data_IF_689692385559
#
_entry.id   IF_689692385559
#
_cell.length_a   1.000
_cell.length_b   1.000
_cell.length_c   1.000
_cell.angle_alpha   90.00
_cell.angle_beta   90.00
_cell.angle_gamma   90.00
#
_symmetry.space_group_name_H-M   'P 1'
#
loop_
_entity.id
_entity.type
_entity.pdbx_description
1 polymer ?
#
# COMPACT_ATOMS: atom_id res chain seq x y z
N UNK A 1 18.35 13.75 -5.51
CA UNK A 1 18.63 14.53 -4.27
C UNK A 1 16.86 14.49 -3.23
N UNK A 2 15.85 15.49 -3.79
CA UNK A 2 14.81 15.45 -2.84
C UNK A 2 14.01 14.10 -2.81
N UNK A 3 13.91 13.37 -3.77
CA UNK A 3 12.86 12.29 -4.38
C UNK A 3 13.69 11.15 -3.24
N UNK A 4 15.19 10.85 -3.53
CA UNK A 4 16.00 9.77 -2.87
C UNK A 4 16.19 10.00 -1.48
N UNK A 5 15.47 11.53 -0.49
CA UNK A 5 15.67 11.56 0.71
C UNK A 5 14.18 11.17 1.38
N UNK A 6 13.22 11.34 0.49
CA UNK A 6 11.82 11.17 0.72
C UNK A 6 11.58 9.59 0.35
N UNK A 7 12.27 8.99 -0.24
CA UNK A 7 12.12 7.30 0.14
C UNK A 7 12.78 6.86 1.29
N UNK A 8 14.04 6.91 1.72
CA UNK A 8 15.07 6.67 2.69
C UNK A 8 14.08 7.26 4.03
N UNK A 9 13.61 8.17 4.42
CA UNK A 9 12.93 9.00 4.99
C UNK A 9 11.74 7.91 5.62
N UNK A 10 10.71 7.51 4.24
CA UNK A 10 9.66 6.91 4.07
C UNK A 10 10.19 4.86 4.59
N UNK A 11 11.14 4.81 4.27
CA UNK A 11 11.54 3.42 4.77
C UNK A 11 11.93 3.63 5.83
N UNK A 12 13.07 4.38 6.85
CA UNK A 12 12.84 4.65 8.01
C UNK A 12 11.89 4.62 9.00
N UNK A 13 10.73 5.25 8.46
CA UNK A 13 8.82 5.27 9.07
C UNK A 13 8.74 3.81 9.13
N UNK A 14 8.58 3.40 8.21
CA UNK A 14 8.27 1.63 7.92
C UNK A 14 8.79 0.55 9.05
N UNK A 15 10.11 0.97 9.37
CA UNK A 15 11.19 0.61 10.21
C UNK A 15 10.99 0.67 11.77
N UNK A 16 10.25 2.00 11.77
CA UNK A 16 9.85 2.38 13.37
C UNK A 16 8.59 1.96 13.01
N UNK A 17 7.66 1.70 12.50
CA UNK A 17 6.39 1.38 12.52
C UNK A 17 6.29 -0.47 12.63
N UNK A 18 6.95 -0.70 12.36
CA UNK A 18 6.92 -2.34 12.52
C UNK A 18 7.08 -2.59 13.88
N UNK A 19 7.92 -2.04 14.86
CA UNK A 19 8.44 -2.02 16.24
C UNK A 19 7.11 -1.42 17.09
N UNK A 20 6.10 -0.57 16.41
CA UNK A 20 5.35 -0.11 17.48
C UNK A 20 4.26 -0.39 16.90
N UNK A 21 3.70 -1.65 16.34
CA UNK A 21 2.62 -1.95 16.10
C UNK A 21 1.25 -1.29 15.38
N UNK A 22 2.21 -0.26 14.40
CA UNK A 22 1.81 0.72 13.64
C UNK A 22 1.93 0.79 11.90
N UNK A 23 2.17 -1.02 11.84
CA UNK A 23 2.11 -0.90 10.40
C UNK A 23 1.95 -1.90 9.73
N UNK A 24 1.07 -1.83 8.44
CA UNK A 24 0.39 -2.84 7.39
C UNK A 24 1.31 -3.01 6.20
N UNK A 25 1.22 -4.12 5.79
CA UNK A 25 2.19 -4.64 4.89
C UNK A 25 1.40 -5.45 3.47
N UNK A 26 1.39 -5.80 2.83
CA UNK A 26 0.72 -6.63 1.30
C UNK A 26 -0.60 -6.15 0.67
N UNK A 27 -1.00 -6.37 -0.06
CA UNK A 27 -2.19 -5.85 -0.34
C UNK A 27 -3.73 -5.69 0.04
N UNK A 28 -3.68 -6.59 0.68
CA UNK A 28 -5.01 -6.69 1.44
C UNK A 28 -5.20 -6.00 2.62
N UNK A 29 -4.07 -6.35 3.47
CA UNK A 29 -4.27 -5.45 4.71
C UNK A 29 -3.92 -3.93 4.42
N UNK A 30 -2.69 -3.78 3.91
CA UNK A 30 -3.12 -2.32 3.34
C UNK A 30 -4.48 -1.49 2.55
N UNK A 31 -4.78 -2.12 1.86
CA UNK A 31 -6.48 -1.94 1.02
C UNK A 31 -7.42 -1.58 2.37
N UNK A 32 -7.54 -2.60 3.43
CA UNK A 32 -8.42 -2.46 4.50
C UNK A 32 -8.02 -1.15 5.02
N UNK A 33 -7.03 -0.95 5.32
CA UNK A 33 -6.23 0.35 6.42
C UNK A 33 -6.51 1.35 5.54
N UNK A 34 -6.14 1.79 4.36
CA UNK A 34 -6.66 2.61 3.38
C UNK A 34 -7.99 3.26 3.28
N UNK A 35 -8.75 2.46 3.00
CA UNK A 35 -10.36 2.79 2.82
C UNK A 35 -10.69 3.08 4.14
N UNK A 36 -10.20 1.98 5.27
CA UNK A 36 -10.85 2.80 7.03
C UNK A 36 -9.92 4.00 7.50
N UNK A 37 -9.74 5.00 6.37
CA UNK A 37 -8.88 6.11 6.95
C UNK A 37 -7.75 5.97 7.63
N UNK A 38 -6.79 5.13 8.22
CA UNK A 38 -6.11 4.46 8.72
C UNK A 38 -4.70 4.92 8.58
N UNK A 39 -4.58 5.07 7.35
CA UNK A 39 -2.96 4.83 6.73
C UNK A 39 -2.27 6.74 7.06
N UNK A 40 -1.13 6.77 7.94
CA UNK A 40 -0.92 8.05 7.87
C UNK A 40 0.50 8.31 6.38
N UNK A 41 1.43 7.36 6.33
CA UNK A 41 2.27 7.46 5.22
C UNK A 41 1.75 5.77 4.24
N UNK A 42 1.30 6.06 2.68
CA UNK A 42 1.70 4.50 2.05
C UNK A 42 3.45 4.67 1.34
N UNK A 43 3.82 3.79 1.61
CA UNK A 43 4.43 3.40 0.77
C UNK A 43 4.45 2.45 -0.67
N UNK A 44 4.62 2.45 -1.90
CA UNK A 44 4.52 1.62 -2.76
C UNK A 44 5.29 1.68 -4.23
N UNK A 45 5.75 -0.09 -4.78
CA UNK A 45 6.52 0.13 -5.57
C UNK A 45 6.08 0.82 -7.20
N UNK A 46 6.84 1.20 -7.67
CA UNK A 46 6.21 2.11 -8.62
C UNK A 46 5.57 1.50 -9.81
N UNK A 47 5.80 0.12 -10.29
CA UNK A 47 5.53 -0.53 -11.13
C UNK A 47 4.59 -1.78 -10.48
N UNK A 48 4.38 -1.86 -9.52
CA UNK A 48 3.72 -2.43 -8.72
C UNK A 48 2.12 -2.55 -8.82
N UNK A 49 1.28 -3.79 -9.44
CA UNK A 49 0.08 -3.75 -9.78
C UNK A 49 -1.04 -5.53 -9.65
N UNK A 50 -1.76 -5.61 -8.94
CA UNK A 50 -2.30 -6.05 -9.11
C UNK A 50 -3.85 -6.52 -9.37
N UNK A 51 -4.39 -7.54 -10.33
CA UNK A 51 -6.24 -7.64 -10.37
C UNK A 51 -6.21 -8.37 -9.26
N UNK A 52 -7.42 -8.00 -8.68
CA UNK A 52 -8.02 -9.08 -7.80
C UNK A 52 -9.66 -8.73 -7.71
N UNK A 53 -10.20 -9.46 -7.17
CA UNK A 53 -11.86 -9.47 -6.96
C UNK A 53 -12.37 -8.97 -5.33
N UNK A 54 -13.25 -8.50 -4.81
CA UNK A 54 -13.82 -8.54 -3.55
C UNK A 54 -14.54 -9.78 -2.73
N UNK A 55 -13.69 -10.28 -2.40
CA UNK A 55 -14.07 -11.80 -1.39
C UNK A 55 -14.85 -11.23 -0.52
N UNK A 56 -14.98 -12.34 0.69
CA UNK A 56 -15.65 -11.91 2.46
C UNK A 56 -14.95 -11.12 2.81
N UNK A 57 -14.66 -9.66 2.60
CA UNK A 57 -13.78 -9.27 3.67
C UNK A 57 -12.37 -9.01 3.20
N UNK A 58 -12.11 -9.68 2.35
CA UNK A 58 -10.86 -9.56 1.91
C UNK A 58 -10.66 -9.55 0.37
N UNK A 59 -9.48 -9.71 -0.54
CA UNK A 59 -9.08 -9.45 -1.75
C UNK A 59 -8.68 -10.88 -2.71
N UNK A 60 -9.13 -11.19 -3.13
CA UNK A 60 -8.94 -12.78 -4.11
C UNK A 60 -8.15 -12.29 -4.94
N UNK A 61 -6.72 -12.70 -5.86
CA UNK A 61 -6.43 -12.89 -6.74
C UNK A 61 -7.69 -13.12 -7.93
N UNK A 62 -7.39 -11.95 -9.10
CA UNK A 62 -8.85 -12.37 -10.51
C UNK A 62 -7.67 -12.48 -11.43
N UNK A 63 -8.33 -13.20 -12.59
CA UNK A 63 -7.95 -13.09 -13.50
C UNK A 63 -8.44 -11.20 -14.38
N UNK A 64 -7.87 -11.03 -15.49
CA UNK A 64 -8.15 -9.58 -16.27
C UNK A 64 -9.74 -9.94 -17.04
N UNK A 65 -9.74 -11.11 -17.20
CA UNK A 65 -11.47 -11.38 -17.75
C UNK A 65 -12.41 -11.52 -16.88
N UNK A 66 -12.19 -11.64 -15.72
CA UNK A 66 -13.16 -12.06 -14.63
C UNK A 66 -14.30 -10.79 -14.62
N UNK A 67 -15.72 -10.79 -14.28
CA UNK A 67 -16.61 -9.73 -15.13
C UNK A 67 -16.40 -8.92 -13.72
N UNK A 68 -16.27 -9.31 -11.88
CA UNK A 68 -16.07 -8.84 -10.67
C UNK A 68 -14.47 -8.29 -10.62
N UNK A 69 -13.21 -8.33 -11.43
CA UNK A 69 -12.21 -7.56 -11.40
C UNK A 69 -12.19 -6.46 -11.35
N UNK A 70 -10.87 -6.07 -10.08
CA UNK A 70 -10.58 -4.93 -9.93
C UNK A 70 -9.06 -5.07 -11.10
N UNK A 71 -9.18 -4.11 -11.39
CA UNK A 71 -7.83 -4.52 -12.48
C UNK A 71 -6.36 -3.68 -11.90
N UNK A 72 -6.73 -2.76 -11.49
CA UNK A 72 -5.51 -2.40 -10.74
C UNK A 72 -5.85 -1.82 -8.90
N UNK A 73 -6.18 -2.54 -8.22
CA UNK A 73 -6.06 -2.03 -6.72
C UNK A 73 -5.74 -1.43 -6.25
N UNK A 74 -3.98 -1.54 -6.49
CA UNK A 74 -3.20 -0.13 -6.20
C UNK A 74 -3.65 0.62 -6.83
N UNK A 75 -4.20 1.25 -7.49
CA UNK A 75 -4.63 2.51 -7.84
C UNK A 75 -5.63 2.77 -6.63
N UNK A 76 -6.74 2.05 -6.89
CA UNK A 76 -7.79 2.50 -5.32
C UNK A 76 -7.02 2.81 -3.76
N UNK A 77 -6.19 1.69 -3.54
CA UNK A 77 -5.58 1.97 -2.65
C UNK A 77 -5.05 3.61 -2.26
N UNK A 78 -3.74 3.91 -3.45
CA UNK A 78 -3.40 5.06 -3.67
C UNK A 78 -4.62 6.09 -3.34
N UNK A 79 -5.42 6.13 -4.14
CA UNK A 79 -6.73 7.48 -3.99
C UNK A 79 -7.32 6.86 -2.73
N UNK A 80 -7.63 6.13 -2.22
CA UNK A 80 -8.27 5.97 -0.57
C UNK A 80 -7.40 6.86 0.47
N UNK A 81 -6.01 6.68 0.00
CA UNK A 81 -4.99 7.30 0.97
C UNK A 81 -4.67 8.20 0.75
N UNK A 82 -4.86 9.47 -0.85
CA UNK A 82 -4.81 10.26 -0.75
C UNK A 82 -6.13 11.33 -0.36
N UNK A 83 -6.87 10.37 0.05
CA UNK A 83 -8.15 11.07 -0.23
C UNK A 83 -8.71 11.22 1.61
N UNK A 84 -8.06 10.81 2.31
CA UNK A 84 -7.82 10.48 3.86
C UNK A 84 -6.73 11.79 4.33
N UNK A 85 -5.53 12.07 3.53
CA UNK A 85 -4.68 12.66 3.54
C UNK A 85 -3.92 12.22 4.11
N UNK A 86 -3.75 10.91 3.67
CA UNK A 86 -1.87 10.63 3.95
C UNK A 86 -0.77 10.50 2.87
N UNK A 87 0.23 10.88 2.96
CA UNK A 87 1.45 11.06 1.97
C UNK A 87 1.60 10.03 1.16
N UNK A 88 1.87 9.94 0.06
CA UNK A 88 2.21 8.71 -0.86
C UNK A 88 3.64 8.63 -1.23
N UNK A 89 4.42 7.67 -1.35
CA UNK A 89 5.51 7.50 -1.86
C UNK A 89 5.75 6.21 -2.71
N UNK A 90 6.39 6.70 -3.52
CA UNK A 90 6.65 5.51 -4.65
C UNK A 90 8.09 5.10 -4.38
N UNK A 91 8.36 3.75 -4.58
CA UNK A 91 9.83 3.21 -4.60
C UNK A 91 10.41 2.60 -5.39
N UNK A 92 11.54 2.21 -5.95
CA UNK A 92 12.10 1.40 -6.96
C UNK A 92 11.05 0.03 -6.92
N UNK A 93 11.13 -1.01 -7.55
CA UNK A 93 10.97 -2.33 -7.60
C UNK A 93 11.51 -3.50 -6.56
N UNK A 94 11.10 -4.01 -5.61
CA UNK A 94 11.80 -4.76 -5.32
C UNK A 94 12.24 -4.03 -3.80
N UNK A 95 12.37 -2.94 -3.77
CA UNK A 95 12.47 -1.95 -2.26
C UNK A 95 11.97 -2.87 -1.33
N UNK A 96 10.30 -3.25 -1.47
CA UNK A 96 9.63 -3.83 -0.51
C UNK A 96 9.02 -5.44 -1.27
N UNK A 97 10.19 -5.70 -1.81
CA UNK A 97 9.80 -7.78 -1.63
C UNK A 97 9.31 -8.00 -0.69
N UNK A 98 9.75 -7.66 0.45
CA UNK A 98 9.49 -8.68 2.23
C UNK A 98 8.20 -8.25 2.29
N UNK A 99 7.51 -6.80 2.15
CA UNK A 99 6.65 -6.40 2.57
C UNK A 99 5.54 -6.56 1.50
N UNK A 100 5.40 -7.16 0.34
CA UNK A 100 4.75 -7.85 -0.51
C UNK A 100 3.91 -6.33 -1.62
N UNK A 101 5.29 -5.94 -1.70
CA UNK A 101 5.39 -4.14 -2.76
C UNK A 101 4.79 -3.36 -2.48
N UNK A 102 3.64 -3.47 -1.15
CA UNK A 102 3.02 -2.10 -0.60
C UNK A 102 2.89 -2.40 0.78
N UNK A 103 3.47 -1.41 1.37
CA UNK A 103 3.11 -0.86 3.34
C UNK A 103 2.96 0.44 3.38
N UNK A 104 2.60 0.11 4.86
CA UNK A 104 1.86 1.49 5.16
C UNK A 104 2.25 1.59 6.93
N UNK A 105 2.39 3.21 6.66
CA UNK A 105 2.43 3.77 8.05
C UNK A 105 1.41 4.31 8.89
N UNK A 106 0.59 3.45 9.76
CA UNK A 106 -1.22 3.70 10.57
C UNK A 106 -0.34 4.67 11.23
N UNK A 107 -2.02 5.47 11.38
CA UNK A 107 -2.06 6.70 12.75
C UNK A 107 -2.19 6.67 13.70
N UNK A 108 -2.53 4.97 13.57
CA UNK A 108 -2.94 4.84 15.27
C UNK A 108 -3.03 2.71 15.20
#
# INVERSE_FOLDING_TARGET
>A
ADAERAVAEALAALDRARGGNTYAAGVDEVWQKASDGRVHRLVVEENYRVTVRAGEGHLEPAADDDLDAVHDIVDEIVESALETGAEVVFVPDGTLAEAGHVAAVLRF
#
